data_IF_102330767653
#
_entry.id   IF_102330767653
#
_cell.length_a   1.000
_cell.length_b   1.000
_cell.length_c   1.000
_cell.angle_alpha   90.00
_cell.angle_beta   90.00
_cell.angle_gamma   90.00
#
_symmetry.space_group_name_H-M   'P 1'
#
loop_
_entity.id
_entity.type
_entity.pdbx_description
1 polymer ?
#
# COMPACT_ATOMS: atom_id res chain seq x y z
N UNK A 1 -19.26 -18.01 5.44
CA UNK A 1 -18.37 -17.25 3.97
C UNK A 1 -17.12 -16.96 4.88
N UNK A 2 -16.19 -17.87 4.36
CA UNK A 2 -14.73 -18.20 5.03
C UNK A 2 -13.74 -17.04 4.16
N UNK A 3 -13.79 -15.81 5.29
CA UNK A 3 -12.40 -14.29 4.04
C UNK A 3 -11.50 -14.76 4.46
N UNK A 4 -10.23 -14.26 3.56
CA UNK A 4 -8.86 -14.68 3.64
C UNK A 4 -8.45 -13.89 4.69
N UNK A 5 -7.52 -14.61 5.27
CA UNK A 5 -6.15 -14.24 6.57
C UNK A 5 -5.94 -13.33 5.67
N UNK A 6 -5.67 -11.82 6.48
CA UNK A 6 -4.87 -10.42 6.46
C UNK A 6 -3.27 -11.15 5.90
N UNK A 7 -3.08 -10.69 4.89
CA UNK A 7 -1.67 -11.26 4.13
C UNK A 7 -0.99 -9.74 4.99
N UNK A 8 0.58 -10.57 5.21
CA UNK A 8 1.19 -9.63 5.59
C UNK A 8 1.79 -8.65 4.50
N UNK A 9 2.78 -7.49 4.98
CA UNK A 9 3.57 -6.37 4.65
C UNK A 9 4.45 -7.37 3.62
N UNK A 10 4.94 -6.68 2.35
CA UNK A 10 5.91 -6.83 1.90
C UNK A 10 6.93 -6.19 2.30
N UNK A 11 8.62 -7.21 2.75
CA UNK A 11 9.61 -6.61 2.73
C UNK A 11 9.90 -5.20 1.86
N UNK A 12 10.60 -4.20 2.83
CA UNK A 12 10.71 -3.01 1.80
C UNK A 12 12.17 -2.63 2.24
N UNK A 13 12.67 -1.66 1.39
CA UNK A 13 13.78 -1.03 2.31
C UNK A 13 13.58 0.04 2.39
N UNK A 14 14.33 1.23 3.49
CA UNK A 14 13.58 2.32 3.78
C UNK A 14 13.66 3.42 2.45
N UNK A 15 13.76 3.35 1.64
CA UNK A 15 13.91 4.30 0.38
C UNK A 15 12.02 3.91 -0.39
N UNK A 16 12.45 2.26 -0.40
CA UNK A 16 10.65 2.42 -1.21
C UNK A 16 9.74 2.84 -0.01
N UNK A 17 10.03 2.41 1.32
CA UNK A 17 9.15 2.55 2.83
C UNK A 17 8.62 3.99 2.16
N UNK A 18 9.82 5.38 2.43
CA UNK A 18 9.76 6.62 1.80
C UNK A 18 8.14 6.85 0.93
N UNK A 19 8.49 6.30 -0.45
CA UNK A 19 7.79 6.45 -1.41
C UNK A 19 6.15 6.03 -1.66
N UNK A 20 6.34 4.77 -0.51
CA UNK A 20 4.90 4.24 -0.20
C UNK A 20 4.37 5.03 0.73
N UNK A 21 4.82 5.70 1.92
CA UNK A 21 4.31 6.50 2.34
C UNK A 21 3.39 7.75 2.74
N UNK A 22 4.60 8.31 0.83
CA UNK A 22 4.25 9.81 0.58
C UNK A 22 3.15 9.44 -0.43
N UNK A 23 3.02 8.51 -1.14
CA UNK A 23 2.01 7.89 -2.06
C UNK A 23 0.35 7.75 -0.75
N UNK A 24 0.29 7.09 0.11
CA UNK A 24 -0.47 6.92 0.74
C UNK A 24 -0.82 7.92 1.51
N UNK A 25 -0.34 8.61 1.96
CA UNK A 25 -0.54 10.37 2.17
C UNK A 25 -1.45 11.40 0.91
N UNK A 26 -0.93 11.05 -0.31
CA UNK A 26 -1.22 11.82 -0.81
C UNK A 26 -2.46 11.26 -1.46
N UNK A 27 -3.13 10.06 -1.35
CA UNK A 27 -4.38 9.15 -1.46
C UNK A 27 -5.58 9.65 -0.44
N UNK A 28 -4.96 9.99 0.76
CA UNK A 28 -6.00 9.85 1.67
C UNK A 28 -6.17 11.35 1.80
N UNK A 29 -5.15 12.38 1.16
CA UNK A 29 -5.79 13.72 0.88
C UNK A 29 -6.51 14.09 0.07
N UNK A 30 -6.27 13.37 -1.22
CA UNK A 30 -7.59 13.26 -2.05
C UNK A 30 -8.50 12.26 -2.06
N UNK A 31 -8.98 11.64 -0.85
CA UNK A 31 -10.16 11.03 -0.56
C UNK A 31 -10.11 9.77 -1.38
N UNK A 32 -9.09 9.50 -1.70
CA UNK A 32 -9.06 8.09 -2.56
C UNK A 32 -9.43 6.47 -2.03
N UNK A 33 -8.71 6.76 -0.75
CA UNK A 33 -8.37 5.99 0.28
C UNK A 33 -8.85 6.35 1.82
N UNK A 34 -9.16 5.30 2.86
CA UNK A 34 -9.75 5.65 4.36
C UNK A 34 -9.00 4.71 5.10
N UNK A 35 -8.53 5.27 5.98
CA UNK A 35 -8.73 4.15 7.19
C UNK A 35 -9.20 3.01 7.50
N UNK A 36 -8.88 1.64 7.70
CA UNK A 36 -9.81 0.53 7.14
C UNK A 36 -9.51 -0.66 8.38
N UNK A 37 -10.76 -0.69 9.45
CA UNK A 37 -10.58 -2.47 10.11
C UNK A 37 -10.90 -3.50 9.63
N UNK A 38 -10.96 -3.53 8.17
CA UNK A 38 -11.19 -4.83 7.60
C UNK A 38 -10.46 -5.85 8.19
N UNK A 39 -10.71 -7.68 8.50
CA UNK A 39 -10.61 -8.59 8.47
C UNK A 39 -9.84 -9.14 7.80
N UNK A 40 -9.47 -8.56 6.27
CA UNK A 40 -8.62 -9.06 5.28
C UNK A 40 -7.98 -7.89 4.88
N UNK A 41 -6.33 -8.33 4.36
CA UNK A 41 -5.76 -7.24 3.76
C UNK A 41 -4.65 -8.14 2.40
N UNK A 42 -4.59 -7.24 1.54
CA UNK A 42 -3.77 -7.83 0.37
C UNK A 42 -2.83 -7.12 0.26
N UNK A 43 -1.16 -7.54 0.43
CA UNK A 43 0.18 -7.19 0.26
C UNK A 43 0.63 -6.24 -0.55
N UNK A 44 0.69 -5.26 -0.19
CA UNK A 44 0.98 -4.15 -1.68
C UNK A 44 2.57 -4.24 -1.99
N UNK A 45 3.32 -3.51 -3.15
CA UNK A 45 4.34 -3.74 -3.69
C UNK A 45 4.51 -2.81 -4.49
N UNK A 46 5.81 -1.93 -4.21
CA UNK A 46 5.96 -0.70 -5.24
C UNK A 46 6.76 -1.32 -6.42
N UNK A 47 6.86 -0.50 -7.57
CA UNK A 47 7.37 -0.79 -9.02
C UNK A 47 7.86 0.26 -9.55
N UNK A 48 8.80 0.37 -10.13
CA UNK A 48 8.78 1.51 -10.99
C UNK A 48 9.02 1.51 -12.37
N UNK A 49 8.11 1.78 -13.35
CA UNK A 49 7.89 2.20 -14.36
C UNK A 49 7.49 3.24 -15.45
N UNK A 50 8.57 2.90 -16.12
CA UNK A 50 8.58 4.18 -17.22
C UNK A 50 8.87 5.23 -16.27
N UNK A 51 9.79 5.28 -15.76
CA UNK A 51 9.94 6.68 -14.88
C UNK A 51 9.45 6.72 -13.31
N UNK A 52 8.66 6.05 -13.42
CA UNK A 52 7.70 6.75 -12.52
C UNK A 52 7.11 5.55 -11.24
N UNK A 53 6.56 5.86 -9.96
CA UNK A 53 6.47 4.37 -9.25
C UNK A 53 5.26 4.12 -8.70
N UNK A 54 4.97 3.02 -9.24
CA UNK A 54 3.39 2.46 -9.40
C UNK A 54 3.29 1.39 -7.96
N UNK A 55 2.11 1.52 -7.56
CA UNK A 55 1.18 0.03 -6.70
C UNK A 55 0.99 -1.05 -7.51
#
# INVERSE_FOLDING_TARGET
MNLPAPQPLRPANPAKRAVIEAAIADYLDMDVIEPSRSPTAAAIVIVKQNGKNRF
#
